data_IF_634479173239
#
_entry.id   IF_634479173239
#
_cell.length_a   1.000
_cell.length_b   1.000
_cell.length_c   1.000
_cell.angle_alpha   90.00
_cell.angle_beta   90.00
_cell.angle_gamma   90.00
#
_symmetry.space_group_name_H-M   'P 1'
#
loop_
_entity.id
_entity.type
_entity.pdbx_description
1 polymer ?
#
# COMPACT_ATOMS: atom_id res chain seq x y z
N UNK A 1 20.94 -16.73 2.71
CA UNK A 1 21.13 -15.40 3.33
C UNK A 1 19.90 -14.93 3.76
N UNK A 2 18.79 -14.79 3.36
CA UNK A 2 17.84 -14.31 2.98
C UNK A 2 17.11 -13.70 5.40
N UNK A 3 17.69 -15.00 5.95
CA UNK A 3 17.16 -14.68 7.79
C UNK A 3 17.81 -14.18 8.25
N UNK A 4 19.03 -14.30 7.55
CA UNK A 4 20.10 -13.43 8.37
C UNK A 4 20.19 -11.79 8.30
N UNK A 5 20.33 -11.23 6.76
CA UNK A 5 19.58 -9.97 6.62
C UNK A 5 18.33 -9.47 6.74
N UNK A 6 17.02 -10.50 7.08
CA UNK A 6 16.28 -9.99 7.76
C UNK A 6 16.11 -9.73 9.35
N UNK A 7 17.37 -10.70 10.17
CA UNK A 7 18.02 -10.34 11.36
C UNK A 7 18.32 -9.03 11.94
N UNK A 8 19.49 -8.82 11.07
CA UNK A 8 20.50 -7.87 11.08
C UNK A 8 19.49 -6.55 10.81
N UNK A 9 18.39 -6.37 9.95
CA UNK A 9 17.70 -5.37 9.43
C UNK A 9 16.62 -4.92 11.05
N UNK A 10 15.93 -5.88 11.40
CA UNK A 10 15.32 -6.33 12.54
C UNK A 10 16.32 -5.53 13.80
N UNK A 11 17.75 -6.00 13.99
CA UNK A 11 18.67 -5.82 15.20
C UNK A 11 18.98 -4.66 14.73
N UNK A 12 19.07 -3.96 14.16
CA UNK A 12 19.56 -2.22 13.98
C UNK A 12 18.44 -1.52 14.42
N UNK A 13 17.40 -1.80 14.00
CA UNK A 13 15.81 -1.14 14.52
C UNK A 13 16.53 -0.96 16.33
N UNK A 14 16.12 -2.42 16.48
CA UNK A 14 15.94 -2.79 18.24
C UNK A 14 16.75 -2.07 18.85
N UNK A 15 18.03 -1.76 18.64
CA UNK A 15 19.34 -1.26 18.71
C UNK A 15 19.22 0.81 19.13
N UNK A 16 18.25 1.03 17.95
CA UNK A 16 18.15 2.48 17.98
C UNK A 16 17.09 3.03 18.74
N UNK A 17 15.24 2.48 18.59
CA UNK A 17 14.25 3.30 19.10
C UNK A 17 13.98 2.38 20.06
N UNK A 18 14.44 0.75 20.63
CA UNK A 18 13.61 0.16 21.10
C UNK A 18 14.00 0.02 22.54
N UNK A 19 15.08 0.06 23.01
CA UNK A 19 16.30 -0.45 24.21
C UNK A 19 15.52 -0.07 25.35
N UNK A 20 14.75 0.64 25.07
CA UNK A 20 14.14 1.77 26.79
C UNK A 20 12.38 1.21 26.92
N UNK A 21 11.67 0.58 25.91
CA UNK A 21 10.27 0.33 26.21
C UNK A 21 9.87 -1.59 26.37
N UNK A 22 11.37 -2.05 26.65
CA UNK A 22 10.47 -3.65 26.34
C UNK A 22 10.20 -3.57 28.04
N UNK A 23 9.03 -3.66 28.23
CA UNK A 23 8.62 -4.44 29.66
C UNK A 23 7.43 -6.00 29.01
N UNK A 24 7.34 -5.54 27.96
CA UNK A 24 6.95 -6.84 26.78
C UNK A 24 7.23 -7.84 26.75
N UNK A 25 6.49 -9.42 26.99
CA UNK A 25 7.39 -10.59 26.69
C UNK A 25 7.16 -11.29 25.35
N UNK A 26 6.45 -10.26 24.51
CA UNK A 26 6.96 -10.19 23.14
C UNK A 26 8.35 -9.71 22.18
N UNK A 27 9.10 -10.00 21.55
CA UNK A 27 10.01 -9.09 21.39
C UNK A 27 9.85 -8.90 20.03
N UNK A 28 10.04 -7.82 19.08
CA UNK A 28 9.70 -7.45 17.68
C UNK A 28 10.53 -8.62 16.74
N UNK A 29 11.55 -9.23 17.02
CA UNK A 29 12.30 -10.31 16.12
C UNK A 29 11.59 -11.64 16.22
N UNK A 30 10.76 -11.76 17.10
CA UNK A 30 10.00 -12.77 17.69
C UNK A 30 8.72 -12.84 16.47
N UNK A 31 8.18 -11.85 16.41
CA UNK A 31 7.15 -11.34 15.32
C UNK A 31 7.54 -11.55 14.25
N UNK A 32 8.66 -10.63 13.75
CA UNK A 32 9.62 -10.98 12.44
C UNK A 32 9.99 -12.86 12.12
N UNK A 33 10.53 -13.79 12.82
CA UNK A 33 10.22 -14.83 12.79
C UNK A 33 9.44 -15.81 12.32
N UNK A 34 7.77 -15.36 13.48
CA UNK A 34 6.83 -15.84 12.84
C UNK A 34 6.10 -15.65 11.42
N UNK A 35 6.46 -13.97 10.99
CA UNK A 35 5.92 -14.36 9.56
C UNK A 35 6.41 -14.86 8.76
N UNK A 36 7.89 -14.90 9.05
CA UNK A 36 9.11 -15.33 7.73
C UNK A 36 8.74 -17.05 8.23
N UNK A 37 8.73 -17.20 9.00
CA UNK A 37 7.78 -18.73 8.90
C UNK A 37 6.55 -19.19 8.10
N UNK A 38 5.49 -18.04 8.98
CA UNK A 38 4.11 -18.24 7.71
C UNK A 38 4.52 -17.75 6.34
N UNK A 39 5.12 -17.00 5.78
CA UNK A 39 5.77 -16.95 4.29
C UNK A 39 5.80 -18.29 3.61
N UNK A 40 7.12 -18.71 4.16
CA UNK A 40 7.75 -19.88 3.79
C UNK A 40 6.52 -21.40 4.07
N UNK A 41 5.31 -21.11 4.81
CA UNK A 41 4.56 -22.35 5.19
C UNK A 41 3.37 -22.32 3.87
N UNK A 42 3.20 -21.17 4.21
CA UNK A 42 2.03 -20.99 2.75
C UNK A 42 2.61 -20.48 1.17
N UNK A 43 3.85 -20.60 0.67
CA UNK A 43 4.07 -20.27 -0.38
C UNK A 43 3.29 -21.23 -1.51
N UNK A 44 3.17 -20.92 -3.01
CA UNK A 44 2.21 -21.31 -3.42
C UNK A 44 3.25 -21.57 -5.15
N UNK A 45 2.81 -22.04 -5.96
CA UNK A 45 3.41 -21.86 -6.97
C UNK A 45 2.03 -21.68 -8.20
N UNK A 46 2.40 -20.39 -8.84
CA UNK A 46 1.17 -19.97 -9.85
C UNK A 46 1.14 -20.44 -11.38
N UNK A 47 0.54 -20.59 -12.04
CA UNK A 47 0.53 -21.14 -13.69
C UNK A 47 1.31 -20.41 -14.45
N UNK A 48 2.66 -19.58 -13.93
CA UNK A 48 3.49 -18.94 -14.24
C UNK A 48 4.65 -19.61 -14.00
N UNK A 49 4.83 -20.45 -12.90
CA UNK A 49 6.12 -21.31 -12.09
C UNK A 49 6.67 -20.50 -11.22
N UNK A 50 6.08 -19.19 -11.04
CA UNK A 50 6.58 -18.28 -10.03
C UNK A 50 6.44 -18.63 -8.41
N UNK A 51 6.88 -18.34 -7.42
CA UNK A 51 6.90 -18.69 -6.55
C UNK A 51 5.78 -17.53 -5.19
N UNK A 52 4.88 -17.77 -5.16
CA UNK A 52 3.30 -16.94 -4.66
C UNK A 52 3.01 -17.01 -3.33
N UNK A 53 3.59 -15.78 -2.82
CA UNK A 53 3.57 -16.27 -1.06
C UNK A 53 2.68 -14.99 -0.88
N UNK A 54 1.88 -14.97 0.73
CA UNK A 54 1.14 -14.28 1.26
C UNK A 54 1.42 -13.00 1.19
N UNK A 55 1.22 -12.01 1.51
CA UNK A 55 0.72 -10.51 1.41
C UNK A 55 0.28 -9.78 2.88
N UNK A 56 -0.63 -10.54 3.21
CA UNK A 56 -1.69 -9.56 4.02
C UNK A 56 -1.24 -11.20 5.34
N UNK A 57 -1.16 -10.32 6.47
CA UNK A 57 -0.60 -10.90 7.83
C UNK A 57 -1.14 -10.28 8.98
N UNK A 58 -1.79 -11.05 10.09
CA UNK A 58 -2.53 -10.62 11.03
C UNK A 58 -1.76 -11.16 12.51
N UNK A 59 -0.71 -10.22 12.96
CA UNK A 59 -0.76 -10.80 13.97
C UNK A 59 -1.48 -10.25 15.20
N UNK A 60 -1.35 -11.98 16.12
CA UNK A 60 -2.32 -11.89 17.14
C UNK A 60 -1.95 -12.22 18.29
N UNK A 61 -1.96 -10.99 19.23
CA UNK A 61 -1.41 -11.00 20.63
C UNK A 61 -2.55 -10.90 21.95
N UNK A 62 -1.80 -11.50 23.11
CA UNK A 62 -2.70 -10.85 23.76
C UNK A 62 -2.95 -9.21 24.44
N UNK A 63 -3.61 -9.12 25.34
CA UNK A 63 -4.03 -7.56 25.57
C UNK A 63 -2.79 -6.90 26.11
N UNK A 64 -2.18 -7.24 27.38
CA UNK A 64 -1.14 -7.00 27.82
C UNK A 64 0.27 -6.58 27.15
N UNK A 65 0.51 -8.00 26.43
CA UNK A 65 1.51 -7.68 24.92
C UNK A 65 1.40 -6.32 24.14
N UNK A 66 0.02 -6.64 23.23
CA UNK A 66 -0.29 -5.31 22.59
C UNK A 66 -0.11 -4.59 23.00
N UNK A 67 -0.13 -3.64 24.38
CA UNK A 67 -0.54 -2.32 25.46
C UNK A 67 0.77 -2.69 26.10
N UNK A 68 1.98 -3.10 25.75
CA UNK A 68 3.33 -3.06 26.05
C UNK A 68 4.04 -2.56 24.63
N UNK A 69 3.41 -2.33 23.42
CA UNK A 69 4.03 -2.36 21.45
C UNK A 69 3.31 -1.09 21.65
N UNK A 70 2.19 -0.32 22.69
CA UNK A 70 1.18 0.87 21.52
C UNK A 70 2.13 1.63 20.84
N UNK A 71 2.90 2.26 22.09
CA UNK A 71 4.00 3.42 22.02
C UNK A 71 4.75 3.60 20.80
N UNK A 72 5.03 1.85 20.03
CA UNK A 72 5.25 1.77 19.23
C UNK A 72 5.33 0.64 17.78
N UNK A 73 3.75 0.75 17.58
CA UNK A 73 3.40 -0.60 17.12
C UNK A 73 3.46 0.22 15.78
N UNK A 74 2.74 1.68 15.48
CA UNK A 74 3.09 2.20 13.73
C UNK A 74 4.32 2.00 13.49
N UNK A 75 5.29 2.49 14.24
CA UNK A 75 6.78 1.86 13.38
C UNK A 75 7.54 0.66 13.33
N UNK A 76 6.49 -0.29 14.16
CA UNK A 76 6.55 -1.71 14.51
C UNK A 76 6.32 -2.37 12.77
N UNK A 77 4.74 -2.02 12.80
CA UNK A 77 4.18 -2.42 11.42
C UNK A 77 5.30 -2.16 10.72
N UNK A 78 5.18 -0.79 10.17
CA UNK A 78 6.12 -0.27 8.84
C UNK A 78 7.30 -1.26 8.43
N UNK A 79 7.94 -1.41 9.61
CA UNK A 79 9.57 -1.68 9.48
C UNK A 79 9.17 -3.60 9.10
N UNK A 80 8.50 -3.94 10.44
CA UNK A 80 8.16 -5.30 9.60
C UNK A 80 7.44 -5.77 7.77
N UNK A 81 6.68 -4.55 7.62
CA UNK A 81 6.18 -4.78 6.49
C UNK A 81 7.75 -4.38 5.29
N UNK A 82 8.07 -3.83 5.71
CA UNK A 82 9.50 -3.53 4.89
C UNK A 82 10.66 -4.82 5.51
N UNK A 83 10.83 -5.09 6.07
CA UNK A 83 11.54 -6.64 6.35
C UNK A 83 10.76 -7.57 5.73
N UNK A 84 9.71 -7.84 5.39
CA UNK A 84 9.23 -9.01 4.58
C UNK A 84 9.30 -8.35 3.10
N UNK A 85 9.62 -7.03 2.59
CA UNK A 85 9.40 -7.31 1.29
C UNK A 85 10.70 -7.17 0.78
N UNK A 86 12.04 -6.98 1.81
CA UNK A 86 13.22 -7.47 1.18
C UNK A 86 13.65 -9.19 1.55
N UNK A 87 13.15 -9.75 2.74
CA UNK A 87 13.23 -10.72 2.37
C UNK A 87 12.11 -11.98 1.35
N UNK A 88 10.88 -11.38 1.02
CA UNK A 88 10.64 -11.67 -0.12
C UNK A 88 11.48 -11.48 -1.50
N UNK A 89 12.10 -10.45 -1.73
CA UNK A 89 13.09 -10.16 -2.62
C UNK A 89 14.05 -10.91 -2.86
N UNK A 90 14.91 -11.11 -1.92
CA UNK A 90 16.10 -12.06 -1.05
C UNK A 90 15.80 -13.37 -1.79
N UNK A 91 14.71 -14.25 -1.63
CA UNK A 91 13.97 -15.82 -1.58
C UNK A 91 13.37 -15.55 -3.64
N UNK A 92 13.30 -14.66 -3.44
CA UNK A 92 12.77 -14.05 -4.86
C UNK A 92 11.29 -14.73 -5.40
N UNK A 93 10.68 -14.39 -3.79
CA UNK A 93 9.18 -14.53 -4.27
C UNK A 93 8.63 -13.37 -4.58
N UNK A 94 7.33 -13.82 -5.24
CA UNK A 94 6.02 -12.98 -5.61
C UNK A 94 4.99 -12.35 -4.93
N UNK A 95 5.32 -11.37 -4.82
CA UNK A 95 3.98 -10.82 -3.92
C UNK A 95 3.14 -10.70 -4.96
N UNK A 96 1.73 -10.51 -4.84
CA UNK A 96 0.33 -10.28 -5.45
C UNK A 96 -0.14 -8.93 -5.35
N UNK A 97 0.43 -8.31 -4.42
CA UNK A 97 -0.10 -6.57 -3.72
C UNK A 97 1.14 -6.19 -2.70
N UNK A 98 0.65 -5.36 -2.29
CA UNK A 98 1.88 -4.92 -1.03
C UNK A 98 1.62 -5.53 0.41
N UNK A 99 2.65 -5.55 0.91
CA UNK A 99 2.67 -6.34 1.82
C UNK A 99 1.99 -5.37 3.07
N UNK A 100 1.38 -6.02 4.03
CA UNK A 100 -0.35 -5.40 5.22
C UNK A 100 0.33 -6.09 6.64
N UNK A 101 0.75 -5.39 7.25
CA UNK A 101 0.67 -6.07 8.63
C UNK A 101 0.05 -5.65 9.56
N UNK A 102 -1.14 -6.19 10.49
CA UNK A 102 -1.68 -5.69 11.41
C UNK A 102 -1.70 -6.45 12.39
N UNK A 103 -1.53 -5.85 13.81
CA UNK A 103 -1.77 -6.26 15.40
C UNK A 103 -2.88 -6.05 15.80
N UNK A 104 -3.90 -7.33 16.29
CA UNK A 104 -4.60 -7.60 16.98
C UNK A 104 -4.83 -8.20 18.08
N UNK A 105 -5.65 -7.80 19.07
CA UNK A 105 -5.34 -8.26 20.53
C UNK A 105 -6.44 -9.54 20.26
N UNK A 106 -6.19 -10.68 20.88
CA UNK A 106 -7.08 -11.82 20.83
C UNK A 106 -6.71 -12.39 22.31
N UNK A 107 -8.23 -12.90 22.90
CA UNK A 107 -8.50 -13.03 24.34
C UNK A 107 -7.88 -14.89 24.14
N UNK A 108 -7.76 -15.34 23.32
CA UNK A 108 -7.61 -17.31 23.51
C UNK A 108 -5.83 -16.97 23.26
N UNK A 109 -5.32 -15.86 22.69
CA UNK A 109 -3.70 -16.05 23.12
C UNK A 109 -3.47 -15.65 24.21
N UNK A 110 -2.62 -16.42 25.02
CA UNK A 110 -1.81 -16.60 26.37
C UNK A 110 -0.76 -15.44 25.88
N UNK A 111 -0.56 -14.36 26.79
CA UNK A 111 0.83 -13.84 27.49
C UNK A 111 1.84 -14.11 27.36
N UNK A 112 2.81 -13.10 26.37
CA UNK A 112 4.26 -13.84 25.70
C UNK A 112 3.97 -14.98 24.47
N UNK A 113 2.99 -14.81 24.11
CA UNK A 113 2.57 -15.82 22.42
C UNK A 113 2.18 -14.69 21.76
N UNK A 114 2.56 -15.61 20.20
CA UNK A 114 2.55 -15.16 19.44
C UNK A 114 1.50 -15.76 18.02
N UNK A 115 0.78 -14.99 17.67
CA UNK A 115 -0.10 -16.36 16.28
C UNK A 115 -0.22 -15.14 15.28
N UNK A 116 -0.08 -15.99 13.86
CA UNK A 116 0.21 -14.96 13.02
C UNK A 116 -0.67 -15.68 11.94
N UNK A 117 -1.50 -15.22 11.58
CA UNK A 117 -2.32 -15.68 10.04
C UNK A 117 -2.11 -14.96 9.06
N UNK A 118 -1.84 -15.57 7.86
CA UNK A 118 -1.41 -15.52 6.33
C UNK A 118 -2.74 -15.26 5.50
N UNK A 119 -2.73 -14.39 4.42
CA UNK A 119 -3.04 -14.77 3.31
C UNK A 119 -2.90 -14.00 2.10
N UNK A 120 -3.19 -14.83 0.86
CA UNK A 120 -2.94 -13.85 -0.25
C UNK A 120 -3.86 -13.12 -0.94
N UNK A 121 -3.66 -12.30 -0.52
CA UNK A 121 -4.85 -10.77 -1.00
C UNK A 121 -3.98 -10.35 -2.45
N UNK A 122 -4.89 -10.47 -3.61
CA UNK A 122 -4.80 -10.00 -5.02
C UNK A 122 -5.25 -8.29 -3.90
N UNK A 123 -4.21 -6.97 -4.81
CA UNK A 123 -4.89 -5.78 -4.64
C UNK A 123 -5.52 -5.76 -6.04
N UNK A 124 -6.76 -6.26 -5.70
CA UNK A 124 -7.83 -5.63 -7.38
C UNK A 124 -8.11 -4.19 -6.16
N UNK A 125 -7.75 -3.54 -7.25
CA UNK A 125 -8.38 -1.69 -7.25
C UNK A 125 -9.63 -1.59 -6.17
N UNK A 126 -9.76 -2.28 -5.08
CA UNK A 126 -11.00 -2.39 -4.50
C UNK A 126 -10.55 -1.88 -3.11
N UNK A 127 -9.79 -1.58 -2.12
CA UNK A 127 -10.04 -1.28 -1.09
C UNK A 127 -9.17 0.23 -0.50
N UNK A 128 -8.79 0.89 -1.42
CA UNK A 128 -8.71 2.48 -1.67
C UNK A 128 -9.82 2.86 -2.13
N UNK A 129 -10.26 3.59 -1.19
CA UNK A 129 -11.71 4.37 -1.33
C UNK A 129 -11.24 6.12 -1.77
N UNK A 130 -10.68 6.25 -2.69
CA UNK A 130 -10.25 7.24 -3.42
C UNK A 130 -11.32 7.97 -4.30
N UNK A 131 -11.49 9.19 -4.40
CA UNK A 131 -12.33 9.96 -4.74
C UNK A 131 -11.15 11.34 -5.38
N UNK A 132 -12.07 11.91 -6.96
CA UNK A 132 -11.45 13.25 -7.00
C UNK A 132 -12.89 14.00 -6.74
N UNK A 133 -12.28 15.56 -6.18
CA UNK A 133 -12.86 16.55 -6.04
C UNK A 133 -12.82 17.66 -7.08
N UNK A 134 -13.55 17.51 -7.99
CA UNK A 134 -13.56 18.73 -9.05
C UNK A 134 -13.64 20.32 -8.76
N UNK A 135 -13.35 21.04 -9.58
CA UNK A 135 -13.92 22.81 -9.13
C UNK A 135 -14.62 23.40 -8.57
N UNK A 136 -15.95 22.85 -9.29
CA UNK A 136 -17.07 22.66 -8.97
C UNK A 136 -17.78 21.76 -7.59
N UNK A 137 -16.80 21.10 -6.77
CA UNK A 137 -17.06 20.95 -5.28
C UNK A 137 -17.96 19.39 -5.71
N UNK A 138 -17.74 18.83 -6.92
CA UNK A 138 -18.63 17.55 -6.99
C UNK A 138 -16.96 16.46 -6.54
N UNK A 139 -18.17 15.55 -6.07
CA UNK A 139 -16.86 14.41 -6.13
C UNK A 139 -17.38 13.27 -6.32
N UNK A 140 -16.30 12.40 -7.49
CA UNK A 140 -16.48 11.31 -7.84
C UNK A 140 -15.70 9.98 -7.51
N UNK A 141 -16.10 9.50 -6.41
CA UNK A 141 -15.53 8.26 -6.15
C UNK A 141 -14.94 6.67 -7.04
N UNK A 142 -13.41 7.14 -7.08
CA UNK A 142 -12.74 5.90 -7.62
C UNK A 142 -13.44 4.96 -7.74
N UNK A 143 -13.15 3.60 -8.65
CA UNK A 143 -13.82 2.33 -8.68
C UNK A 143 -13.02 1.32 -9.47
N UNK A 144 -13.20 0.73 -9.87
CA UNK A 144 -12.21 -0.26 -10.75
C UNK A 144 -12.00 0.21 -12.35
N UNK A 145 -12.97 0.62 -12.40
CA UNK A 145 -12.98 1.24 -13.98
C UNK A 145 -12.02 2.36 -14.07
N UNK A 146 -11.40 2.61 -15.32
CA UNK A 146 -10.86 3.88 -15.88
C UNK A 146 -11.71 5.00 -15.89
N UNK A 147 -11.36 6.09 -15.31
CA UNK A 147 -12.18 7.15 -15.07
C UNK A 147 -11.31 8.33 -16.41
N UNK A 148 -11.92 8.73 -17.33
CA UNK A 148 -11.64 9.42 -18.35
C UNK A 148 -12.04 11.06 -18.51
N UNK A 149 -11.10 12.07 -18.49
CA UNK A 149 -10.66 13.06 -18.09
C UNK A 149 -10.66 13.76 -19.94
N UNK A 150 -11.50 14.63 -20.36
CA UNK A 150 -11.67 15.04 -21.33
C UNK A 150 -12.56 16.20 -21.87
N UNK A 151 -12.63 16.88 -23.43
CA UNK A 151 -13.43 17.73 -23.46
C UNK A 151 -14.94 17.49 -24.04
N UNK A 152 -14.66 15.85 -24.21
CA UNK A 152 -15.95 15.38 -24.85
C UNK A 152 -16.96 14.82 -24.11
N UNK A 153 -18.46 15.26 -24.16
CA UNK A 153 -19.56 14.94 -22.92
C UNK A 153 -19.27 13.41 -22.35
N UNK A 154 -18.90 12.61 -23.16
CA UNK A 154 -19.34 11.29 -23.08
C UNK A 154 -17.80 10.74 -22.10
N UNK A 155 -16.89 11.81 -21.96
CA UNK A 155 -15.79 11.80 -20.69
C UNK A 155 -16.73 11.53 -19.27
N UNK A 156 -15.77 10.50 -18.79
CA UNK A 156 -16.35 10.47 -16.74
C UNK A 156 -16.21 11.69 -16.55
N UNK A 157 -15.10 12.73 -16.63
CA UNK A 157 -15.07 13.84 -16.43
C UNK A 157 -14.72 15.05 -17.51
N UNK A 158 -15.57 15.07 -17.96
CA UNK A 158 -15.96 16.68 -18.99
C UNK A 158 -15.69 17.82 -18.83
N UNK A 159 -14.89 18.86 -19.06
CA UNK A 159 -14.45 20.23 -19.11
C UNK A 159 -14.71 20.85 -20.83
N UNK A 160 -15.73 21.55 -21.19
CA UNK A 160 -16.04 22.42 -21.85
C UNK A 160 -15.08 23.42 -21.67
N UNK A 161 -13.79 22.86 -22.28
CA UNK A 161 -12.35 24.27 -22.40
C UNK A 161 -11.53 23.67 -23.55
N UNK A 162 -11.48 24.56 -24.74
CA UNK A 162 -10.54 24.45 -26.06
C UNK A 162 -8.94 24.13 -25.64
N UNK A 163 -8.37 24.52 -24.07
CA UNK A 163 -7.00 24.16 -23.87
C UNK A 163 -7.30 22.20 -23.22
N UNK A 164 -8.37 21.49 -23.21
CA UNK A 164 -8.61 19.92 -22.83
C UNK A 164 -8.96 19.50 -24.27
N UNK A 165 -7.94 18.19 -23.72
CA UNK A 165 -7.89 17.59 -25.16
C UNK A 165 -9.33 16.66 -25.39
N UNK A 166 -9.62 16.88 -26.30
CA UNK A 166 -11.18 15.32 -26.26
C UNK A 166 -11.29 13.93 -25.23
N UNK A 167 -10.29 13.28 -25.47
CA UNK A 167 -9.91 12.59 -24.25
C UNK A 167 -8.49 13.12 -23.98
N UNK A 168 -8.17 13.67 -22.96
CA UNK A 168 -6.71 13.78 -22.15
C UNK A 168 -5.74 13.54 -21.28
N UNK A 169 -6.77 12.92 -20.62
CA UNK A 169 -5.84 11.54 -19.15
C UNK A 169 -6.91 10.99 -18.71
N UNK A 170 -6.56 9.63 -17.88
CA UNK A 170 -6.83 8.72 -17.42
C UNK A 170 -6.58 8.64 -16.31
N UNK A 171 -7.36 8.29 -14.97
CA UNK A 171 -7.23 7.93 -14.18
C UNK A 171 -7.71 6.05 -14.18
N UNK A 172 -6.62 5.66 -13.51
CA UNK A 172 -7.38 3.97 -13.10
C UNK A 172 -6.37 3.63 -12.30
N UNK A 173 -7.01 2.50 -11.68
CA UNK A 173 -6.71 1.74 -10.65
C UNK A 173 -5.38 1.25 -10.47
N UNK A 174 -4.27 1.12 -9.93
CA UNK A 174 -2.79 0.25 -10.10
C UNK A 174 -2.79 -0.76 -8.90
N UNK A 175 -1.75 -1.26 -8.35
CA UNK A 175 -1.13 -1.83 -7.47
C UNK A 175 -1.11 -0.88 -6.17
N UNK A 176 -1.72 -0.70 -5.15
CA UNK A 176 -1.76 -0.08 -4.04
C UNK A 176 -2.26 1.91 -4.25
N UNK A 177 -3.39 1.66 -5.50
CA UNK A 177 -3.99 2.97 -5.74
C UNK A 177 -4.63 3.29 -6.77
N UNK A 178 -4.33 4.44 -7.15
CA UNK A 178 -4.89 5.01 -8.46
C UNK A 178 -3.42 6.03 -9.32
N UNK A 179 -3.16 5.51 -10.17
CA UNK A 179 -1.94 6.54 -10.82
C UNK A 179 -3.18 7.32 -12.23
N UNK A 180 -2.41 8.19 -12.69
CA UNK A 180 -3.16 9.22 -13.49
C UNK A 180 -1.92 8.88 -14.81
N UNK A 181 -1.99 8.89 -16.24
CA UNK A 181 -1.74 8.54 -17.36
C UNK A 181 -2.29 9.90 -18.13
N UNK A 182 -1.22 10.57 -19.05
CA UNK A 182 -1.58 11.46 -20.37
C UNK A 182 -2.13 10.77 -21.40
N UNK A 183 -3.13 11.11 -22.07
CA UNK A 183 -3.53 10.22 -23.29
C UNK A 183 -3.06 10.93 -24.69
N UNK A 184 -2.08 11.45 -24.76
CA UNK A 184 -1.30 12.19 -25.85
C UNK A 184 -1.72 13.47 -25.90
N UNK A 185 -2.21 14.46 -25.01
CA UNK A 185 -2.65 15.90 -24.82
C UNK A 185 -2.10 16.93 -25.27
N UNK A 186 -2.48 17.80 -25.75
CA UNK A 186 -1.69 18.95 -26.33
C UNK A 186 -1.00 19.83 -25.65
N UNK A 187 -1.84 19.60 -24.52
CA UNK A 187 -0.89 20.66 -23.62
C UNK A 187 -0.62 20.40 -22.50
N UNK A 188 -0.42 18.79 -22.02
CA UNK A 188 0.02 17.60 -21.12
C UNK A 188 -1.02 18.09 -19.76
N UNK A 189 -0.77 17.26 -19.40
CA UNK A 189 -1.43 16.98 -17.63
C UNK A 189 0.07 16.85 -16.87
N UNK A 190 -1.03 17.99 -15.24
CA UNK A 190 0.51 18.05 -14.93
C UNK A 190 -0.76 17.40 -13.49
N UNK A 191 0.77 16.95 -12.32
CA UNK A 191 0.64 16.69 -11.33
C UNK A 191 1.34 17.48 -10.30
N UNK A 192 0.56 18.31 -8.94
CA UNK A 192 1.03 19.47 -8.29
C UNK A 192 1.96 20.27 -8.97
N UNK A 193 1.82 20.70 -10.02
CA UNK A 193 2.28 21.85 -11.19
C UNK A 193 3.52 20.98 -11.98
N UNK A 194 3.97 20.01 -12.14
CA UNK A 194 4.92 18.88 -12.75
C UNK A 194 4.04 18.89 -14.02
N UNK A 195 4.78 18.56 -14.89
CA UNK A 195 3.82 17.78 -16.32
C UNK A 195 4.44 16.73 -16.21
N UNK A 196 3.07 15.64 -16.17
CA UNK A 196 4.15 14.16 -16.43
C UNK A 196 4.56 13.85 -17.72
N UNK A 197 4.84 13.06 -18.36
CA UNK A 197 5.54 12.18 -19.35
C UNK A 197 5.16 11.08 -19.22
N UNK A 198 5.07 10.46 -18.14
CA UNK A 198 4.48 8.78 -18.23
C UNK A 198 3.34 8.64 -16.80
N UNK A 199 3.04 7.54 -16.78
CA UNK A 199 2.07 7.24 -15.72
C UNK A 199 2.58 7.65 -14.60
N UNK A 200 1.77 8.65 -13.45
CA UNK A 200 2.43 8.43 -12.39
C UNK A 200 0.93 8.57 -11.53
N UNK A 201 1.81 7.23 -10.11
CA UNK A 201 0.97 7.06 -8.72
C UNK A 201 0.65 8.04 -8.47
N UNK A 202 -1.02 8.61 -7.66
CA UNK A 202 -1.46 9.33 -6.73
C UNK A 202 -1.04 9.48 -5.28
N UNK A 203 -1.02 10.44 -4.73
CA UNK A 203 -0.98 10.15 -2.98
C UNK A 203 -1.73 11.25 -2.57
N UNK A 204 -2.40 11.10 -1.50
CA UNK A 204 -3.58 11.73 -0.82
C UNK A 204 -3.11 13.10 -1.39
N UNK A 205 -4.19 13.93 -1.33
CA UNK A 205 -3.79 15.69 -1.68
C UNK A 205 -3.11 16.10 -2.75
N UNK A 206 -3.19 15.05 -3.54
CA UNK A 206 -2.51 15.77 -5.46
C UNK A 206 -3.36 16.20 -5.72
N UNK A 207 -2.97 17.42 -6.54
CA UNK A 207 -3.19 18.08 -7.49
C UNK A 207 -3.24 17.57 -9.06
N UNK A 208 -4.26 17.69 -9.73
CA UNK A 208 -4.47 16.65 -10.96
C UNK A 208 -4.34 18.11 -11.53
N UNK A 209 -3.68 18.65 -12.64
CA UNK A 209 -4.06 19.71 -13.86
C UNK A 209 -4.48 18.92 -15.13
N UNK A 210 -5.85 19.65 -15.55
CA UNK A 210 -5.59 19.78 -17.26
C UNK A 210 -6.34 20.74 -17.89
N UNK A 211 -5.69 21.76 -18.68
CA UNK A 211 -6.06 23.04 -19.03
C UNK A 211 -6.43 23.97 -17.94
N UNK A 212 -7.28 24.47 -17.68
CA UNK A 212 -7.01 25.72 -16.63
C UNK A 212 -8.13 24.92 -15.39
N UNK A 213 -8.35 23.37 -15.49
CA UNK A 213 -8.99 22.82 -14.24
C UNK A 213 -8.17 21.93 -13.28
N UNK A 214 -8.45 22.23 -12.19
CA UNK A 214 -7.48 21.42 -11.13
C UNK A 214 -8.72 20.51 -10.34
N UNK A 215 -8.48 19.34 -10.19
CA UNK A 215 -8.90 17.74 -9.57
C UNK A 215 -8.28 17.70 -8.42
N UNK A 216 -8.88 17.74 -7.28
CA UNK A 216 -7.97 17.09 -6.17
C UNK A 216 -8.50 15.48 -6.09
N UNK A 217 -7.33 14.52 -5.90
CA UNK A 217 -7.00 13.79 -5.42
C UNK A 217 -7.23 13.04 -3.97
N UNK A 218 -8.45 12.42 -3.75
CA UNK A 218 -8.01 12.50 -1.94
C UNK A 218 -7.98 10.30 -1.78
N UNK A 219 -7.31 10.04 -1.10
CA UNK A 219 -7.57 8.88 -0.75
C UNK A 219 -7.29 8.63 0.70
N UNK A 220 -8.00 7.71 1.77
CA UNK A 220 -8.48 6.65 2.90
C UNK A 220 -7.88 5.62 2.82
#
# INVERSE_FOLDING_TARGET
>A
MGLQSFEDGLGRMVEGVFSRAFKSNVRPIEIGRRLIKEIDSNRTVDMKGRRVVPNQFVVRLAADDQAALADIESALITELAEAVKEYCADENYHLRGPVVVTIEIDQSVNTGRIEVDSSVRKVGASEIVAKVTLPDDRKITLGKDTLIIGRLAECDIAFDDSNVSRRHAEIKAVAGGFAVNDLGSTNGTKVNGVTITFERALRDGDIISVGSHSIRYEAK
#
